data_IF_842453109501
#
_entry.id   IF_842453109501
#
_cell.length_a   1.000
_cell.length_b   1.000
_cell.length_c   1.000
_cell.angle_alpha   90.00
_cell.angle_beta   90.00
_cell.angle_gamma   90.00
#
_symmetry.space_group_name_H-M   'P 1'
#
loop_
_entity.id
_entity.type
_entity.pdbx_description
1 polymer ?
#
# COMPACT_ATOMS: atom_id res chain seq x y z
N UNK A 1 66.29 -10.05 -31.29
CA UNK A 1 65.89 -10.04 -30.22
C UNK A 1 64.29 -9.41 -29.66
N UNK A 2 63.59 -9.89 -29.70
CA UNK A 2 62.48 -8.14 -29.32
C UNK A 2 61.95 -9.14 -27.84
N UNK A 3 62.39 -8.23 -26.84
CA UNK A 3 62.06 -8.38 -25.57
C UNK A 3 60.75 -8.14 -25.65
N UNK A 4 59.89 -8.92 -25.22
CA UNK A 4 58.47 -8.87 -24.93
C UNK A 4 57.92 -8.70 -23.74
N UNK A 5 57.29 -7.50 -23.05
CA UNK A 5 56.98 -6.93 -21.99
C UNK A 5 55.73 -7.67 -21.77
N UNK A 6 55.73 -8.54 -20.77
CA UNK A 6 54.53 -9.49 -20.76
C UNK A 6 53.72 -8.39 -19.66
N UNK A 7 52.93 -7.23 -19.81
CA UNK A 7 52.72 -6.50 -18.78
C UNK A 7 51.29 -7.26 -18.05
N UNK A 8 51.42 -7.86 -17.23
CA UNK A 8 50.91 -8.38 -16.68
C UNK A 8 49.51 -7.74 -15.50
N UNK A 9 48.73 -7.04 -15.96
CA UNK A 9 47.41 -6.41 -14.75
C UNK A 9 47.23 -7.08 -13.90
N UNK A 10 47.96 -7.21 -12.71
CA UNK A 10 47.81 -7.70 -11.21
C UNK A 10 46.28 -6.98 -10.72
N UNK A 11 45.19 -7.61 -11.22
CA UNK A 11 44.06 -6.52 -10.39
C UNK A 11 44.23 -7.42 -8.75
N UNK A 12 44.13 -6.65 -8.11
CA UNK A 12 44.50 -6.79 -6.41
C UNK A 12 43.14 -6.99 -6.29
N UNK A 13 42.49 -7.85 -5.81
CA UNK A 13 40.77 -8.08 -5.27
C UNK A 13 41.19 -7.56 -3.59
N UNK A 14 40.20 -6.39 -3.54
CA UNK A 14 40.11 -6.19 -2.40
C UNK A 14 40.44 -7.32 -1.26
N UNK A 15 41.06 -6.88 0.00
CA UNK A 15 41.10 -7.72 0.93
C UNK A 15 39.64 -8.23 1.31
N UNK A 16 39.44 -9.60 1.37
CA UNK A 16 38.00 -10.42 1.88
C UNK A 16 37.63 -9.63 3.08
N UNK A 17 38.60 -8.96 4.28
CA UNK A 17 37.59 -8.17 5.23
C UNK A 17 37.17 -7.02 5.10
N UNK A 18 38.12 -6.20 4.13
CA UNK A 18 37.63 -4.91 3.36
C UNK A 18 36.70 -5.32 3.24
N UNK A 19 36.47 -6.05 2.05
CA UNK A 19 34.96 -6.35 1.50
C UNK A 19 33.99 -6.77 2.25
N UNK A 20 34.10 -7.15 3.59
CA UNK A 20 32.93 -8.04 4.15
C UNK A 20 32.34 -6.38 5.24
N UNK A 21 33.87 -5.48 5.77
CA UNK A 21 33.17 -4.29 6.18
C UNK A 21 32.69 -3.66 5.81
N UNK A 22 32.70 -3.20 4.34
CA UNK A 22 31.61 -2.35 2.91
C UNK A 22 30.48 -3.12 3.14
N UNK A 23 30.52 -3.99 2.51
CA UNK A 23 29.07 -5.05 2.64
C UNK A 23 28.27 -4.93 4.03
N UNK A 24 28.91 -5.01 5.50
CA UNK A 24 28.16 -4.84 6.46
C UNK A 24 27.76 -3.10 6.59
N UNK A 25 28.45 -2.47 6.02
CA UNK A 25 28.27 -0.89 6.50
C UNK A 25 27.11 -0.45 5.28
N UNK A 26 26.55 -1.06 4.13
CA UNK A 26 25.53 -0.89 2.96
C UNK A 26 24.53 -1.62 4.04
N UNK A 27 25.00 -2.51 4.37
CA UNK A 27 23.38 -3.22 4.91
C UNK A 27 23.01 -2.74 6.09
N UNK A 28 23.58 -2.44 7.31
CA UNK A 28 23.32 -1.81 8.43
C UNK A 28 22.13 -0.60 8.36
N UNK A 29 21.98 0.11 7.60
CA UNK A 29 20.87 1.01 7.70
C UNK A 29 19.64 -0.11 7.18
N UNK A 30 19.62 -1.39 6.88
CA UNK A 30 18.23 -2.44 6.84
C UNK A 30 18.43 -3.22 7.78
N UNK A 31 19.14 -3.26 8.65
CA UNK A 31 19.11 -4.34 10.03
C UNK A 31 18.31 -3.84 10.85
N UNK A 32 17.31 -4.54 10.95
CA UNK A 32 16.23 -4.50 12.17
C UNK A 32 16.63 -4.62 13.52
N UNK A 33 16.88 -3.39 14.23
CA UNK A 33 17.51 -3.84 16.18
C UNK A 33 15.97 -4.15 16.37
N UNK A 34 15.84 -5.87 17.24
CA UNK A 34 14.67 -6.13 17.98
C UNK A 34 14.63 -4.91 19.21
N UNK A 35 15.60 -4.39 19.42
CA UNK A 35 15.82 -2.84 20.63
C UNK A 35 15.42 -1.84 20.48
N UNK A 36 14.76 -1.84 19.09
CA UNK A 36 14.58 -0.22 18.91
C UNK A 36 12.70 -0.47 18.62
N UNK A 37 12.56 1.27 18.92
CA UNK A 37 11.35 1.09 19.51
C UNK A 37 10.64 2.21 18.37
N UNK A 38 10.42 0.94 17.46
CA UNK A 38 9.62 1.93 16.05
C UNK A 38 8.22 2.74 16.39
N UNK A 39 7.77 3.85 15.99
CA UNK A 39 6.90 4.53 15.94
C UNK A 39 5.51 3.28 15.60
N UNK A 40 4.45 3.60 15.91
CA UNK A 40 2.98 2.67 15.62
C UNK A 40 3.06 2.97 14.45
N UNK A 41 2.95 1.87 13.16
CA UNK A 41 1.98 2.22 11.99
C UNK A 41 0.52 3.38 11.85
N UNK A 42 0.47 4.14 11.00
CA UNK A 42 -0.93 4.38 10.51
C UNK A 42 -1.46 3.47 9.49
N UNK A 43 -2.49 3.50 10.31
CA UNK A 43 -3.65 2.07 9.41
C UNK A 43 -4.95 2.75 8.94
N UNK A 44 -4.53 2.15 7.28
CA UNK A 44 -5.71 2.63 6.54
C UNK A 44 -7.40 2.38 7.06
N UNK A 45 -7.25 1.55 7.86
CA UNK A 45 -8.58 0.37 8.33
C UNK A 45 -9.02 0.02 9.27
N UNK A 46 -9.79 0.28 10.15
CA UNK A 46 -9.88 -0.35 11.70
C UNK A 46 -11.49 -1.40 11.10
N UNK A 47 -11.43 -2.62 12.01
CA UNK A 47 -12.66 -3.12 11.76
C UNK A 47 -13.26 -3.50 13.37
N UNK A 48 -14.32 -3.09 14.12
CA UNK A 48 -14.76 -3.01 15.12
C UNK A 48 -13.31 -2.57 16.26
N UNK A 49 -12.78 -1.41 16.18
CA UNK A 49 -11.42 -0.70 16.47
C UNK A 49 -10.38 -1.87 16.60
N UNK A 50 -10.58 -2.69 16.20
CA UNK A 50 -8.96 -3.83 15.14
C UNK A 50 -8.29 -3.18 14.36
N UNK A 51 -7.06 -2.48 14.67
CA UNK A 51 -6.72 -1.62 13.00
C UNK A 51 -5.96 -2.84 12.17
N UNK A 52 -6.02 -2.62 10.95
CA UNK A 52 -5.59 -3.17 9.93
C UNK A 52 -4.96 -2.39 8.37
N UNK A 53 -4.41 -3.17 7.67
CA UNK A 53 -4.07 -2.51 6.38
C UNK A 53 -3.30 -1.07 6.72
N UNK A 54 -1.79 -1.52 7.01
CA UNK A 54 -0.74 -0.24 7.45
C UNK A 54 -0.75 1.06 6.03
N UNK A 55 -0.94 1.77 6.30
CA UNK A 55 -0.59 2.77 5.17
C UNK A 55 0.89 2.82 4.55
N UNK A 56 0.91 2.43 3.26
CA UNK A 56 2.45 2.42 2.69
C UNK A 56 2.39 0.46 2.39
N UNK A 57 1.39 -0.11 3.15
CA UNK A 57 1.35 -1.54 3.11
C UNK A 57 0.82 -1.74 1.33
N UNK A 58 0.82 -3.45 1.46
CA UNK A 58 -0.07 -4.21 0.36
C UNK A 58 -0.91 -5.02 0.82
N UNK A 59 -1.78 -5.05 0.21
CA UNK A 59 -3.07 -5.85 1.21
C UNK A 59 -3.45 -6.37 -0.35
N UNK A 60 -3.94 -8.25 0.25
CA UNK A 60 -4.42 -9.05 -0.90
C UNK A 60 -5.91 -9.69 -0.14
N UNK A 61 -6.25 -9.55 -1.02
CA UNK A 61 -8.09 -9.91 -0.53
C UNK A 61 -7.93 -11.67 -1.68
N UNK A 62 -7.89 -12.33 -0.78
CA UNK A 62 -8.09 -14.32 -1.04
C UNK A 62 -9.29 -14.48 -0.85
N UNK A 63 -9.53 -15.88 -1.83
CA UNK A 63 -10.85 -16.84 -1.46
C UNK A 63 -11.18 -17.41 -2.95
N UNK A 64 -12.12 -17.91 -2.33
CA UNK A 64 -12.69 -19.01 -3.66
C UNK A 64 -13.05 -18.20 -4.90
N UNK A 65 -13.61 -18.78 -6.09
CA UNK A 65 -14.51 -17.91 -6.78
C UNK A 65 -15.78 -18.12 -6.33
N UNK A 66 -16.26 -16.56 -6.84
CA UNK A 66 -17.60 -16.05 -6.36
C UNK A 66 -18.34 -15.63 -4.97
N UNK A 67 -17.22 -15.36 -4.17
CA UNK A 67 -17.45 -15.53 -2.27
C UNK A 67 -17.34 -14.00 -1.91
N UNK A 68 -17.69 -12.88 -3.37
CA UNK A 68 -17.89 -11.64 -3.03
C UNK A 68 -16.65 -10.83 -2.90
N UNK A 69 -15.31 -11.54 -3.15
CA UNK A 69 -14.42 -10.43 -3.03
C UNK A 69 -14.30 -9.08 -3.53
N UNK A 70 -15.13 -9.01 -5.44
CA UNK A 70 -14.84 -8.02 -5.64
C UNK A 70 -16.19 -6.79 -5.06
N UNK A 71 -16.92 -7.59 -4.20
CA UNK A 71 -17.55 -6.53 -3.48
C UNK A 71 -16.92 -6.46 -1.86
N UNK A 72 -16.17 -6.96 -1.80
CA UNK A 72 -15.56 -6.18 -0.67
C UNK A 72 -14.35 -5.25 -1.17
N UNK A 73 -13.79 -5.68 -2.37
CA UNK A 73 -12.63 -4.64 -2.90
C UNK A 73 -13.90 -3.21 -2.66
N UNK A 74 -14.80 -3.26 -3.53
CA UNK A 74 -15.45 -2.02 -3.55
C UNK A 74 -16.34 -1.46 -2.33
N UNK A 75 -16.43 -2.20 -0.91
CA UNK A 75 -16.77 -1.70 0.02
C UNK A 75 -15.48 -0.89 0.43
N UNK A 76 -14.50 -1.47 0.60
CA UNK A 76 -12.96 -1.02 1.20
C UNK A 76 -12.51 0.18 0.50
N UNK A 77 -13.02 0.11 -1.15
CA UNK A 77 -12.75 1.59 -2.09
C UNK A 77 -13.52 2.47 -1.45
N UNK A 78 -14.73 1.95 -1.04
CA UNK A 78 -15.96 3.60 -0.71
C UNK A 78 -15.45 3.99 0.32
N UNK A 79 -14.75 2.54 1.51
CA UNK A 79 -14.45 3.27 2.74
C UNK A 79 -13.27 4.16 2.60
N UNK A 80 -12.14 3.77 1.85
CA UNK A 80 -11.21 5.07 1.70
C UNK A 80 -11.28 5.71 1.52
N UNK A 81 -12.15 6.40 0.44
CA UNK A 81 -12.97 7.51 -0.23
C UNK A 81 -13.11 8.41 0.81
N UNK A 82 -13.16 7.77 2.23
CA UNK A 82 -13.33 8.91 3.91
C UNK A 82 -15.08 9.61 3.59
N UNK A 83 -16.20 8.56 2.52
CA UNK A 83 -17.45 9.17 2.47
C UNK A 83 -18.00 8.01 3.64
N UNK A 84 -18.54 9.18 4.37
CA UNK A 84 -19.59 9.14 5.59
C UNK A 84 -20.77 8.58 4.84
N UNK A 85 -21.08 7.06 4.47
CA UNK A 85 -21.85 6.45 3.53
C UNK A 85 -22.44 5.46 4.48
N UNK A 86 -23.83 5.56 5.04
CA UNK A 86 -24.95 4.63 5.50
C UNK A 86 -24.69 3.17 4.86
N UNK A 87 -24.56 3.15 3.65
CA UNK A 87 -24.34 1.99 3.24
C UNK A 87 -22.95 1.11 3.07
N UNK A 88 -22.38 1.93 3.31
CA UNK A 88 -20.86 1.53 3.92
C UNK A 88 -21.07 0.40 4.96
N UNK A 89 -20.97 1.01 6.21
CA UNK A 89 -21.82 0.37 7.20
C UNK A 89 -22.86 -0.57 7.36
N UNK A 90 -23.69 -0.56 6.21
CA UNK A 90 -25.13 -1.20 6.39
C UNK A 90 -24.59 -2.55 5.64
N UNK A 91 -23.28 -2.58 4.74
CA UNK A 91 -22.63 -3.65 4.36
C UNK A 91 -21.33 -4.51 5.35
N UNK A 92 -21.23 -3.49 5.76
CA UNK A 92 -19.63 -3.90 6.80
C UNK A 92 -19.72 -2.95 8.01
N UNK A 93 -20.83 -3.00 9.02
CA UNK A 93 -20.33 -2.71 10.32
C UNK A 93 -19.58 -2.67 11.17
N UNK A 94 -19.27 -1.47 11.55
CA UNK A 94 -17.56 -1.44 12.00
C UNK A 94 -16.48 -1.12 11.49
N UNK A 95 -16.71 -1.17 10.24
CA UNK A 95 -15.89 -0.70 9.42
C UNK A 95 -15.28 1.12 9.03
N UNK A 96 -14.25 1.24 9.56
CA UNK A 96 -13.83 2.98 9.68
C UNK A 96 -12.05 2.89 9.32
N UNK A 97 -12.39 4.48 9.15
CA UNK A 97 -11.03 4.99 9.23
C UNK A 97 -10.50 5.58 10.38
N UNK A 98 -9.19 4.62 11.62
CA UNK A 98 -8.90 5.58 12.02
C UNK A 98 -8.77 7.08 12.17
N UNK A 99 -8.99 8.12 13.26
CA UNK A 99 -9.28 9.49 13.30
C UNK A 99 -7.68 10.08 13.13
N UNK A 100 -7.02 9.31 13.89
CA UNK A 100 -5.24 9.64 13.83
C UNK A 100 -4.68 9.57 12.32
N UNK A 101 -5.51 8.36 11.35
CA UNK A 101 -4.88 8.63 10.19
C UNK A 101 -5.26 9.67 9.40
N UNK A 102 -6.60 9.97 9.66
CA UNK A 102 -7.26 11.03 8.77
C UNK A 102 -6.86 12.29 9.15
N UNK A 103 -6.22 12.82 10.32
CA UNK A 103 -5.29 13.70 10.70
C UNK A 103 -4.10 13.70 9.86
N UNK A 104 -3.66 12.53 10.19
CA UNK A 104 -1.84 12.62 9.59
C UNK A 104 -1.67 13.04 7.80
N UNK A 105 -3.15 12.52 7.11
CA UNK A 105 -3.05 12.42 5.83
C UNK A 105 -3.36 13.95 5.77
N UNK A 106 -4.46 14.65 6.29
CA UNK A 106 -4.39 16.16 5.88
C UNK A 106 -3.14 16.74 6.71
N UNK A 107 -2.61 16.72 7.98
CA UNK A 107 -1.17 17.26 7.92
C UNK A 107 0.21 16.87 7.12
N UNK A 108 -0.05 15.85 6.39
CA UNK A 108 1.03 15.73 5.37
C UNK A 108 0.56 16.21 4.08
N UNK A 109 -0.54 16.72 3.51
CA UNK A 109 -0.79 16.90 2.16
C UNK A 109 -1.26 19.00 2.48
N UNK A 110 -0.85 19.04 3.88
CA UNK A 110 -1.14 20.92 4.19
C UNK A 110 -2.43 21.43 3.55
N UNK A 111 -3.45 20.37 3.89
CA UNK A 111 -4.49 20.43 3.23
C UNK A 111 -5.83 19.93 4.23
N UNK A 112 -5.69 20.69 4.97
CA UNK A 112 -7.75 20.78 6.42
C UNK A 112 -8.81 20.02 5.10
N UNK A 113 -8.91 20.27 3.85
CA UNK A 113 -9.88 19.73 3.04
C UNK A 113 -9.59 18.55 2.46
N UNK A 114 -8.19 17.98 2.91
CA UNK A 114 -7.95 17.03 1.77
C UNK A 114 -9.20 15.63 1.62
N UNK A 115 -9.46 15.33 0.28
CA UNK A 115 -10.05 13.97 0.43
C UNK A 115 -9.62 12.63 -0.24
N UNK A 116 -9.47 11.96 0.17
CA UNK A 116 -8.17 10.66 -0.48
C UNK A 116 -8.81 10.12 -2.04
N UNK A 117 -8.25 9.66 -2.36
CA UNK A 117 -7.86 9.26 -3.63
C UNK A 117 -7.87 7.74 -4.05
N UNK A 118 -8.51 7.26 -4.88
CA UNK A 118 -8.47 5.86 -4.88
C UNK A 118 -8.25 5.27 -6.86
N UNK A 119 -7.45 4.49 -6.89
CA UNK A 119 -7.01 4.08 -7.79
C UNK A 119 -7.35 2.59 -8.27
N UNK A 120 -8.11 2.28 -9.27
CA UNK A 120 -8.87 1.12 -9.60
C UNK A 120 -8.10 0.61 -10.60
N UNK A 121 -7.33 -0.48 -10.74
CA UNK A 121 -6.30 -1.18 -12.13
C UNK A 121 -6.85 -2.42 -12.21
N UNK A 122 -7.57 -2.99 -13.18
CA UNK A 122 -7.69 -4.15 -13.46
C UNK A 122 -7.34 -4.33 -14.85
N UNK A 123 -7.05 -5.87 -14.80
CA UNK A 123 -6.28 -6.43 -15.83
C UNK A 123 -6.54 -7.83 -16.32
N UNK A 124 -7.87 -8.37 -15.51
CA UNK A 124 -8.33 -9.32 -16.04
C UNK A 124 -10.05 -9.48 -16.65
N UNK A 125 -10.29 -8.31 -16.61
CA UNK A 125 -11.94 -8.07 -16.43
C UNK A 125 -11.94 -7.34 -17.29
N UNK A 126 -13.21 -7.74 -18.77
CA UNK A 126 -13.67 -7.21 -19.72
C UNK A 126 -14.60 -5.74 -19.00
N UNK A 127 -13.70 -4.68 -20.16
CA UNK A 127 -14.51 -2.97 -19.51
C UNK A 127 -15.87 -2.87 -19.11
N UNK A 128 -16.54 -3.42 -19.38
CA UNK A 128 -18.11 -3.60 -18.82
C UNK A 128 -18.24 -4.30 -17.46
N UNK A 129 -17.22 -5.37 -17.16
CA UNK A 129 -17.33 -5.60 -15.34
C UNK A 129 -16.78 -4.70 -14.66
N UNK A 130 -15.66 -3.78 -14.70
CA UNK A 130 -14.47 -2.93 -14.33
C UNK A 130 -15.71 -1.67 -14.19
N UNK A 131 -16.32 -1.28 -15.14
CA UNK A 131 -17.25 -0.64 -14.91
C UNK A 131 -18.53 -1.18 -13.90
N UNK A 132 -18.61 -2.19 -13.67
CA UNK A 132 -19.94 -2.24 -12.52
C UNK A 132 -19.47 -2.51 -10.91
N UNK A 133 -17.92 -2.61 -11.19
CA UNK A 133 -17.04 -2.86 -9.93
C UNK A 133 -17.31 -0.82 -9.60
N UNK A 134 -17.03 0.01 -10.50
CA UNK A 134 -16.69 1.94 -10.32
C UNK A 134 -18.45 1.79 -10.07
N UNK A 135 -19.39 1.60 -10.37
CA UNK A 135 -20.77 1.94 -10.62
C UNK A 135 -21.40 1.35 -8.78
N UNK A 136 -20.82 0.18 -8.14
CA UNK A 136 -20.81 -0.12 -7.07
C UNK A 136 -20.25 0.73 -6.47
N UNK A 137 -19.37 1.03 -5.94
CA UNK A 137 -18.52 1.91 -5.63
C UNK A 137 -19.09 3.35 -5.11
N UNK A 138 -19.10 3.74 -6.48
CA UNK A 138 -20.07 5.04 -6.80
C UNK A 138 -21.60 5.16 -5.76
N UNK A 139 -22.48 3.33 -5.85
CA UNK A 139 -23.34 3.90 -5.31
C UNK A 139 -22.75 3.85 -3.70
N UNK A 140 -22.22 3.07 -3.22
CA UNK A 140 -21.80 3.13 -2.05
C UNK A 140 -21.42 4.35 -1.16
N UNK A 141 -20.15 5.49 -2.32
CA UNK A 141 -20.27 6.73 -1.60
C UNK A 141 -21.62 7.43 -1.73
N UNK A 142 -22.74 7.22 -2.06
CA UNK A 142 -23.83 7.64 -2.47
C UNK A 142 -23.73 9.01 -3.24
N UNK A 143 -22.92 8.55 -4.03
CA UNK A 143 -22.31 9.36 -5.22
C UNK A 143 -24.09 9.26 -6.26
N UNK A 144 -24.21 10.51 -6.73
CA UNK A 144 -25.13 10.43 -7.82
C UNK A 144 -24.96 9.77 -9.22
N UNK A 145 -25.66 8.63 -9.40
CA UNK A 145 -25.01 7.53 -10.91
C UNK A 145 -25.63 8.27 -11.86
N UNK A 146 -26.28 9.59 -12.19
CA UNK A 146 -25.99 9.77 -13.13
C UNK A 146 -24.94 10.05 -14.60
N UNK A 147 -24.53 8.83 -14.49
CA UNK A 147 -23.36 8.69 -15.15
C UNK A 147 -23.94 8.17 -16.64
N UNK A 148 -23.73 8.72 -17.73
CA UNK A 148 -24.63 8.26 -19.03
C UNK A 148 -24.09 6.82 -19.28
#
# INVERSE_FOLDING_TARGET
MTEGTDNQIRIELPDEEVARQQRRKEIEPYLLDATENFPEPFYLFEYNGVPFSPLGGIQAISGQKKNGKTFLQAILMAAALGVDSNRVSTYLPGLSIPERTLEHLRDTHHDPTYKPKALYVDTEMEKLNSAKVLRRVHWLCDWRTDLP
#
